data_IF_981335404321
#
_entry.id   IF_981335404321
#
_cell.length_a   1.000
_cell.length_b   1.000
_cell.length_c   1.000
_cell.angle_alpha   90.00
_cell.angle_beta   90.00
_cell.angle_gamma   90.00
#
_symmetry.space_group_name_H-M   'P 1'
#
loop_
_entity.id
_entity.type
_entity.pdbx_description
1 polymer ?
#
# COMPACT_ATOMS: atom_id res chain seq x y z
N UNK A 1 -13.58 23.92 -2.69
CA UNK A 1 -14.55 22.83 -3.50
C UNK A 1 -14.59 21.54 -2.92
N UNK A 2 -15.79 21.32 -2.09
CA UNK A 2 -15.82 19.93 -1.26
C UNK A 2 -15.63 18.74 -2.16
N UNK A 3 -14.43 18.10 -2.62
CA UNK A 3 -14.23 17.20 -3.70
C UNK A 3 -14.81 15.76 -3.04
N UNK A 4 -15.39 15.15 -3.71
CA UNK A 4 -16.06 13.86 -2.96
C UNK A 4 -15.65 12.86 -4.06
N UNK A 5 -14.70 12.84 -4.67
CA UNK A 5 -14.27 11.61 -5.85
C UNK A 5 -12.68 11.73 -6.44
N UNK A 6 -12.05 10.82 -6.42
CA UNK A 6 -10.39 11.01 -6.81
C UNK A 6 -10.77 11.35 -8.15
N UNK A 7 -9.76 12.89 -8.63
CA UNK A 7 -9.69 13.58 -9.73
C UNK A 7 -8.31 12.62 -10.89
N UNK A 8 -8.91 11.55 -11.21
CA UNK A 8 -7.89 10.67 -11.90
C UNK A 8 -7.42 11.42 -13.14
N UNK A 9 -8.06 12.32 -14.22
CA UNK A 9 -7.66 12.83 -15.28
C UNK A 9 -6.49 13.76 -14.79
N UNK A 10 -6.25 14.26 -13.54
CA UNK A 10 -4.98 14.75 -13.17
C UNK A 10 -3.28 13.64 -12.49
N UNK A 11 -3.85 12.45 -12.52
CA UNK A 11 -2.75 11.68 -12.33
C UNK A 11 -1.59 11.77 -12.99
N UNK A 12 -1.31 12.67 -14.38
CA UNK A 12 -0.63 12.54 -14.55
C UNK A 12 0.25 14.17 -14.37
N UNK A 13 -0.46 15.15 -14.25
CA UNK A 13 -0.08 16.34 -13.22
C UNK A 13 0.47 16.42 -11.93
N UNK A 14 -0.44 15.25 -11.18
CA UNK A 14 0.49 14.94 -9.81
C UNK A 14 1.44 14.13 -9.51
N UNK A 15 2.07 13.38 -10.58
CA UNK A 15 3.05 12.68 -10.65
C UNK A 15 3.74 13.47 -11.11
N UNK A 16 3.87 14.06 -12.40
CA UNK A 16 5.21 15.55 -12.35
C UNK A 16 4.95 15.81 -11.01
N UNK A 17 4.45 16.68 -9.78
CA UNK A 17 4.95 17.28 -9.14
C UNK A 17 5.60 16.59 -7.82
N UNK A 18 4.99 15.24 -8.00
CA UNK A 18 5.43 14.07 -7.01
C UNK A 18 6.82 14.51 -7.10
N UNK A 19 7.12 14.17 -8.60
CA UNK A 19 8.85 13.92 -9.05
C UNK A 19 9.47 15.15 -9.50
N UNK A 20 8.62 16.28 -9.23
CA UNK A 20 9.39 17.55 -9.22
C UNK A 20 9.62 17.89 -7.51
N UNK A 21 9.00 17.68 -6.30
CA UNK A 21 9.01 17.55 -5.21
C UNK A 21 9.88 16.05 -4.53
N UNK A 22 9.85 14.83 -4.81
CA UNK A 22 11.26 14.21 -4.86
C UNK A 22 12.55 14.36 -5.25
N UNK A 23 12.48 15.25 -6.00
CA UNK A 23 14.41 15.97 -6.82
C UNK A 23 14.69 16.94 -6.12
N UNK A 24 14.16 17.24 -5.47
CA UNK A 24 14.20 18.36 -3.94
C UNK A 24 14.71 18.23 -2.68
N UNK A 25 14.62 16.47 -2.55
CA UNK A 25 15.28 16.33 -1.74
C UNK A 25 16.45 16.03 -1.45
N UNK A 26 17.02 16.12 -0.27
CA UNK A 26 18.57 15.56 -0.33
C UNK A 26 18.39 13.88 0.27
N UNK A 27 18.65 13.40 -0.39
CA UNK A 27 18.63 11.60 0.00
C UNK A 27 19.67 11.41 0.44
N UNK A 28 21.47 11.62 0.34
CA UNK A 28 22.57 11.58 0.60
C UNK A 28 22.55 10.65 1.61
N UNK A 29 22.19 9.16 1.00
CA UNK A 29 23.01 8.43 2.47
C UNK A 29 21.66 7.28 2.86
N UNK A 30 20.42 7.47 2.06
CA UNK A 30 19.23 6.58 2.34
C UNK A 30 18.61 6.79 0.71
N UNK A 31 17.86 4.93 0.52
CA UNK A 31 17.07 5.46 -0.39
C UNK A 31 15.47 5.68 -0.30
N UNK A 32 15.12 6.84 -1.50
CA UNK A 32 13.16 7.18 -1.40
C UNK A 32 12.65 6.04 -1.73
N UNK A 33 11.86 5.59 -0.53
CA UNK A 33 10.76 4.63 -1.58
C UNK A 33 9.18 5.59 -1.24
N UNK A 34 8.26 5.30 -2.73
CA UNK A 34 7.37 6.11 -2.38
C UNK A 34 6.10 4.88 -2.63
N UNK A 35 5.57 5.03 -1.60
CA UNK A 35 4.09 4.29 -1.73
C UNK A 35 2.74 4.21 -2.05
N UNK A 36 2.47 3.47 -2.38
CA UNK A 36 0.99 2.90 -3.11
C UNK A 36 0.19 3.73 -2.16
N UNK A 37 -0.82 4.48 -2.39
CA UNK A 37 -1.86 4.91 -1.97
C UNK A 37 -3.03 4.33 -1.84
N UNK A 38 -4.11 4.26 -0.91
CA UNK A 38 -5.22 3.86 -1.33
C UNK A 38 -6.38 5.29 -1.69
N UNK A 39 -8.00 4.91 -2.54
CA UNK A 39 -8.13 6.17 -3.39
C UNK A 39 -9.18 6.60 -2.61
N UNK A 40 -9.85 6.60 -0.81
CA UNK A 40 -10.63 6.95 -0.16
C UNK A 40 -10.14 6.59 1.05
N UNK A 41 -8.83 7.17 2.07
CA UNK A 41 -8.29 7.04 3.11
C UNK A 41 -9.19 8.04 4.11
N UNK A 42 -9.31 7.44 5.40
CA UNK A 42 -9.84 8.28 6.39
C UNK A 42 -8.62 8.86 7.28
N UNK A 43 -8.76 10.53 7.26
CA UNK A 43 -7.93 10.98 8.19
C UNK A 43 -8.79 11.72 9.31
N UNK A 44 -7.85 12.37 10.25
CA UNK A 44 -8.41 12.99 11.36
C UNK A 44 -8.52 14.06 11.07
N UNK A 45 -10.05 14.52 10.57
CA UNK A 45 -10.44 15.66 9.48
C UNK A 45 -11.14 15.57 8.53
N UNK A 46 -11.29 14.28 8.23
CA UNK A 46 -12.48 13.50 7.53
C UNK A 46 -12.07 12.82 6.58
N UNK A 47 -12.83 12.74 5.10
CA UNK A 47 -12.45 11.49 3.98
C UNK A 47 -11.71 12.45 2.65
N UNK A 48 -10.39 11.88 2.83
CA UNK A 48 -9.94 12.13 1.70
C UNK A 48 -9.59 11.39 0.30
N UNK A 49 -9.81 12.03 -0.43
CA UNK A 49 -9.29 11.40 -2.14
C UNK A 49 -8.61 11.24 -2.79
N UNK A 50 -7.30 10.64 -2.94
CA UNK A 50 -5.89 10.42 -3.15
C UNK A 50 -6.35 10.15 -5.17
N UNK A 51 -5.46 11.20 -5.77
CA UNK A 51 -5.65 10.88 -7.04
C UNK A 51 -4.30 10.45 -8.22
N UNK A 52 -3.56 10.20 -7.41
CA UNK A 52 -2.67 9.44 -7.85
C UNK A 52 -1.69 8.69 -7.25
N UNK A 53 -0.86 7.73 -7.14
CA UNK A 53 -0.19 6.55 -6.97
C UNK A 53 -0.76 5.38 -6.35
N UNK A 54 -2.18 5.07 -7.40
CA UNK A 54 -2.55 3.84 -7.09
C UNK A 54 -2.86 2.67 -7.83
N UNK A 55 -2.84 2.96 -9.24
CA UNK A 55 -2.84 1.79 -10.13
C UNK A 55 -1.53 1.51 -10.37
N UNK A 56 -1.66 -0.33 -10.34
CA UNK A 56 -0.23 -0.81 -10.55
C UNK A 56 0.19 -0.03 -11.98
N UNK A 57 -0.60 0.38 -12.73
CA UNK A 57 -0.04 0.36 -14.20
C UNK A 57 0.73 1.71 -14.38
N UNK A 58 0.44 2.81 -13.58
CA UNK A 58 0.85 3.97 -13.24
C UNK A 58 1.94 3.96 -12.33
N UNK A 59 1.97 3.58 -11.13
CA UNK A 59 3.25 3.48 -10.07
C UNK A 59 4.38 2.28 -11.37
N UNK A 60 4.14 1.29 -11.75
CA UNK A 60 5.20 0.94 -12.88
C UNK A 60 5.70 1.60 -13.76
N UNK A 61 4.90 2.63 -14.02
CA UNK A 61 5.13 4.04 -15.20
C UNK A 61 6.56 4.74 -14.53
N UNK A 62 6.22 4.96 -13.17
CA UNK A 62 6.91 6.00 -12.66
C UNK A 62 7.68 5.29 -11.95
N UNK A 63 8.00 4.23 -11.38
CA UNK A 63 9.07 3.76 -10.84
C UNK A 63 10.40 3.43 -12.24
N UNK A 64 9.59 2.90 -13.12
CA UNK A 64 10.59 2.59 -14.24
C UNK A 64 11.20 3.25 -14.90
N UNK A 65 10.49 4.61 -15.41
CA UNK A 65 10.93 5.81 -16.16
C UNK A 65 11.74 6.62 -14.58
N UNK A 66 11.79 6.74 -13.73
CA UNK A 66 12.16 7.33 -12.80
C UNK A 66 13.31 6.61 -11.77
N UNK A 67 13.78 5.41 -11.58
CA UNK A 67 14.36 4.87 -10.91
C UNK A 67 14.06 4.81 -9.67
N UNK A 68 12.41 5.69 -8.96
CA UNK A 68 12.45 5.15 -7.63
C UNK A 68 11.94 4.03 -7.42
N UNK A 69 12.27 3.24 -6.10
CA UNK A 69 11.78 1.90 -5.50
C UNK A 69 10.29 2.48 -5.05
N UNK A 70 9.62 0.64 -4.77
CA UNK A 70 8.59 1.35 -4.69
C UNK A 70 8.50 0.11 -2.84
N UNK A 71 7.49 1.21 -2.04
CA UNK A 71 6.76 0.49 -0.91
C UNK A 71 5.85 0.03 -1.32
N UNK A 72 5.29 -1.64 -1.47
CA UNK A 72 3.77 -1.73 -1.19
C UNK A 72 3.56 -1.83 -0.28
N UNK A 73 2.25 -1.59 0.19
CA UNK A 73 0.89 -1.28 1.09
C UNK A 73 0.05 -2.33 0.71
N UNK A 74 -0.32 -3.52 1.46
CA UNK A 74 -1.24 -4.07 1.18
C UNK A 74 -2.50 -4.03 1.01
N UNK A 75 -3.09 -2.96 2.37
CA UNK A 75 -4.24 -3.10 2.70
C UNK A 75 -4.46 -1.70 1.52
N UNK A 76 -3.92 -0.82 1.26
CA UNK A 76 -4.05 0.73 0.55
C UNK A 76 -4.30 -0.26 -1.03
N UNK A 77 -3.24 -1.17 -1.29
CA UNK A 77 -3.96 -1.42 -2.92
C UNK A 77 -5.22 -2.45 -2.41
N UNK A 78 -5.69 -3.17 -1.66
CA UNK A 78 -6.44 -3.32 -1.45
C UNK A 78 -7.94 -2.55 -1.41
N UNK A 79 -7.47 -1.20 -0.22
CA UNK A 79 -8.97 -0.59 -0.59
C UNK A 79 -8.83 0.29 -2.20
N UNK A 80 -7.97 0.40 -2.60
CA UNK A 80 -7.75 1.04 -3.87
C UNK A 80 -8.89 -0.14 -4.74
N UNK A 81 -8.36 -1.02 -4.84
CA UNK A 81 -9.02 -2.66 -5.44
C UNK A 81 -10.53 -2.64 -5.47
N UNK A 82 -10.91 -2.39 -4.12
CA UNK A 82 -12.63 -2.55 -3.79
C UNK A 82 -13.37 -1.66 -4.03
N UNK A 83 -12.55 -0.02 -3.96
CA UNK A 83 -13.10 0.81 -4.87
C UNK A 83 -13.28 1.14 -5.92
N UNK A 84 -12.60 0.46 -7.10
CA UNK A 84 -12.05 0.47 -8.49
C UNK A 84 -12.82 -0.62 -8.88
N UNK A 85 -13.33 -1.69 -8.22
CA UNK A 85 -13.67 -3.49 -8.70
C UNK A 85 -12.46 -3.77 -9.56
N UNK A 86 -11.22 -3.94 -8.81
CA UNK A 86 -9.92 -4.90 -9.23
C UNK A 86 -9.48 -5.72 -8.81
N UNK A 87 -8.72 -6.78 -9.67
CA UNK A 87 -8.79 -7.55 -8.65
C UNK A 87 -7.26 -7.26 -7.82
N UNK A 88 -7.26 -7.98 -6.21
CA UNK A 88 -5.94 -7.66 -5.40
C UNK A 88 -4.73 -7.93 -6.18
N UNK A 89 -5.07 -9.58 -6.58
CA UNK A 89 -3.96 -10.30 -6.70
C UNK A 89 -3.32 -10.09 -7.90
N UNK A 90 -3.67 -9.50 -8.92
CA UNK A 90 -3.41 -9.25 -10.07
C UNK A 90 -2.85 -7.90 -9.88
N UNK A 91 -3.23 -6.77 -8.98
CA UNK A 91 -2.57 -5.61 -8.54
C UNK A 91 -1.23 -5.49 -8.02
N UNK A 92 -1.03 -7.02 -7.04
CA UNK A 92 -0.14 -7.39 -6.19
C UNK A 92 1.66 -7.70 -6.59
N UNK A 93 0.74 -8.69 -7.70
CA UNK A 93 1.95 -9.30 -8.86
C UNK A 93 1.88 -8.30 -9.74
N UNK A 94 1.68 -7.49 -10.36
CA UNK A 94 2.00 -6.11 -11.30
C UNK A 94 3.37 -5.40 -10.31
N UNK A 95 3.18 -4.67 -9.05
CA UNK A 95 3.63 -3.65 -8.35
C UNK A 95 4.74 -4.59 -7.74
N UNK A 96 4.86 -5.70 -7.46
CA UNK A 96 5.90 -7.23 -6.47
C UNK A 96 6.97 -6.83 -7.42
N UNK A 97 7.95 -6.48 -8.92
CA UNK A 97 8.94 -6.32 -9.41
C UNK A 97 9.36 -5.16 -8.94
N UNK A 98 8.95 -3.91 -9.08
CA UNK A 98 9.35 -2.97 -8.80
C UNK A 98 9.26 -2.13 -6.94
N UNK A 99 8.78 -3.32 -6.15
CA UNK A 99 8.65 -3.39 -4.88
C UNK A 99 10.30 -3.30 -3.70
N UNK A 100 10.63 -2.53 -2.92
CA UNK A 100 11.78 -2.55 -1.78
C UNK A 100 11.27 -2.59 -1.05
N UNK A 101 10.44 -2.98 -0.41
CA UNK A 101 9.81 -3.11 1.21
C UNK A 101 8.33 -3.24 0.85
N UNK A 102 7.78 -4.31 2.24
CA UNK A 102 6.06 -4.13 2.22
C UNK A 102 5.71 -3.24 3.18
N UNK A 103 4.55 -3.10 3.31
CA UNK A 103 3.97 -2.61 4.71
C UNK A 103 2.48 -3.89 4.54
N UNK A 104 2.11 -4.30 5.90
CA UNK A 104 0.75 -5.94 5.55
C UNK A 104 0.01 -5.15 6.68
N UNK A 105 -1.09 -5.02 6.29
CA UNK A 105 -2.61 -4.84 6.93
C UNK A 105 -3.90 -5.54 6.25
N UNK A 106 -4.93 -5.82 7.39
CA UNK A 106 -5.54 -6.15 6.60
C UNK A 106 -6.39 -4.95 6.13
N UNK A 107 -7.78 -4.96 5.21
CA UNK A 107 -8.43 -4.14 4.75
C UNK A 107 -9.42 -4.47 4.59
N UNK A 108 -10.98 -3.19 4.77
CA UNK A 108 -12.36 -3.82 4.44
C UNK A 108 -12.98 -2.16 3.72
N UNK A 109 -14.06 -2.69 2.80
CA UNK A 109 -14.34 -2.01 1.91
C UNK A 109 -13.77 -0.53 1.62
N UNK A 110 -13.85 0.39 0.99
CA UNK A 110 -13.48 1.74 0.96
C UNK A 110 -12.11 2.16 2.12
N UNK A 111 -12.70 2.22 2.89
CA UNK A 111 -11.70 3.21 3.95
C UNK A 111 -11.20 2.45 5.23
N UNK A 112 -11.54 0.80 5.53
CA UNK A 112 -11.30 0.25 6.30
C UNK A 112 -9.52 -0.41 6.95
N UNK A 113 -9.01 1.02 6.73
CA UNK A 113 -7.43 0.36 6.21
C UNK A 113 -6.64 -0.09 7.89
N UNK A 114 -5.96 -0.56 7.90
CA UNK A 114 -4.69 -1.23 8.73
C UNK A 114 -5.55 -2.01 10.02
N UNK A 115 -6.64 -2.78 9.52
CA UNK A 115 -7.51 -3.56 10.42
C UNK A 115 -6.57 -4.68 10.81
N UNK A 116 -6.87 -5.42 11.68
CA UNK A 116 -6.29 -6.40 12.21
C UNK A 116 -6.70 -7.93 11.04
N UNK A 117 -5.31 -8.77 11.19
CA UNK A 117 -5.40 -9.96 9.88
C UNK A 117 -6.85 -10.80 10.06
N UNK A 118 -7.48 -10.74 9.58
CA UNK A 118 -8.84 -11.83 9.48
C UNK A 118 -9.71 -10.77 9.77
N UNK A 119 -9.57 -9.61 10.12
CA UNK A 119 -11.26 -8.64 10.57
C UNK A 119 -11.33 -8.17 8.89
N UNK A 120 -10.27 -8.15 7.81
CA UNK A 120 -10.83 -7.40 7.23
C UNK A 120 -11.40 -8.55 5.67
N UNK A 121 -11.19 -8.37 4.39
CA UNK A 121 -11.39 -8.94 3.55
C UNK A 121 -10.72 -9.06 2.18
N UNK A 122 -9.31 -9.45 2.74
CA UNK A 122 -7.82 -9.54 2.26
C UNK A 122 -8.10 -11.15 2.61
N UNK A 123 -8.28 -12.16 1.61
CA UNK A 123 -7.69 -13.63 1.12
C UNK A 123 -6.43 -13.70 1.19
N UNK A 124 -5.65 -13.81 2.55
CA UNK A 124 -4.12 -13.46 2.23
C UNK A 124 -3.52 -15.34 1.57
N UNK A 125 -4.26 -15.74 2.07
CA UNK A 125 -3.92 -17.50 1.39
C UNK A 125 -3.03 -17.23 0.05
N UNK A 126 -4.13 -16.23 -0.83
CA UNK A 126 -3.80 -15.98 -1.97
C UNK A 126 -2.86 -15.27 -2.64
N UNK A 127 -2.41 -13.94 -1.27
CA UNK A 127 -1.68 -12.65 -1.53
C UNK A 127 -0.25 -13.11 -0.88
N UNK A 128 -0.21 -14.11 -0.08
CA UNK A 128 1.11 -14.08 0.69
C UNK A 128 2.14 -15.31 0.04
N UNK A 129 1.58 -15.93 -0.76
CA UNK A 129 2.31 -16.76 -1.90
C UNK A 129 3.47 -15.54 -2.72
N UNK A 130 2.92 -14.13 -3.24
CA UNK A 130 3.43 -14.00 -4.07
C UNK A 130 4.37 -12.91 -2.63
N UNK A 131 4.42 -12.76 -1.78
CA UNK A 131 5.19 -11.53 -0.88
C UNK A 131 6.16 -12.48 -0.22
N UNK A 132 6.03 -13.57 0.21
CA UNK A 132 6.93 -14.30 0.57
C UNK A 132 7.94 -14.80 -0.21
N UNK A 133 7.64 -15.32 -1.52
CA UNK A 133 8.97 -15.46 -2.50
C UNK A 133 9.90 -14.52 -3.02
N UNK A 134 9.49 -13.25 -2.30
CA UNK A 134 10.31 -11.85 -2.29
C UNK A 134 11.84 -12.16 -1.19
N UNK A 135 12.95 -11.50 -0.98
CA UNK A 135 13.77 -11.29 0.17
C UNK A 135 13.70 -9.79 0.82
N UNK A 136 12.09 -9.39 0.71
CA UNK A 136 12.18 -7.78 1.17
C UNK A 136 11.68 -8.02 2.62
N UNK A 137 11.99 -6.84 2.95
CA UNK A 137 11.35 -7.06 4.81
C UNK A 137 9.72 -6.49 4.56
N UNK A 138 9.32 -7.44 5.47
CA UNK A 138 7.84 -6.64 5.36
C UNK A 138 7.44 -6.03 7.08
N UNK A 139 6.87 -5.31 6.66
CA UNK A 139 6.26 -4.45 8.40
C UNK A 139 4.91 -5.00 8.28
N UNK A 140 4.19 -5.42 9.64
CA UNK A 140 3.09 -5.42 10.02
C UNK A 140 2.47 -4.15 10.38
N UNK A 141 1.75 -3.39 9.87
CA UNK A 141 1.42 -1.63 10.09
C UNK A 141 -0.16 -2.03 10.49
N UNK A 142 -0.67 -2.67 11.27
CA UNK A 142 -1.68 -2.55 12.27
C UNK A 142 -2.03 -1.13 13.02
N UNK A 143 -3.27 -0.85 12.59
CA UNK A 143 -4.21 0.39 13.13
C UNK A 143 -3.78 0.45 14.60
N UNK A 144 -2.92 0.93 15.50
CA UNK A 144 -2.50 1.48 16.95
C UNK A 144 -2.06 -0.11 17.57
N UNK A 145 -1.43 -0.70 16.62
CA UNK A 145 -0.51 -2.04 16.33
C UNK A 145 0.39 -1.88 17.89
N UNK A 146 1.08 -0.51 17.81
CA UNK A 146 2.29 -0.65 18.98
C UNK A 146 1.62 -0.34 20.24
N UNK A 147 0.52 -0.29 19.94
CA UNK A 147 -0.10 -0.09 21.78
C UNK A 147 0.05 -1.41 22.55
N UNK A 148 -0.10 -0.95 23.98
CA UNK A 148 0.09 -2.25 24.56
C UNK A 148 0.96 -2.88 24.82
N UNK A 149 2.23 -2.42 23.80
CA UNK A 149 3.67 -3.50 24.14
C UNK A 149 3.77 -3.93 22.66
N UNK A 150 3.04 -3.76 21.69
CA UNK A 150 2.85 -4.28 20.64
C UNK A 150 1.86 -5.40 20.36
N UNK A 151 1.26 -5.40 21.20
CA UNK A 151 0.49 -6.95 21.38
C UNK A 151 -0.31 -7.04 19.87
N UNK A 152 -1.10 -6.47 19.07
CA UNK A 152 -1.82 -6.57 18.16
C UNK A 152 -0.92 -6.70 16.81
N UNK A 153 0.21 -6.18 16.85
CA UNK A 153 1.74 -6.36 15.78
C UNK A 153 1.86 -7.64 15.89
N UNK A 154 2.24 -8.50 16.94
CA UNK A 154 2.25 -9.91 17.87
C UNK A 154 1.24 -10.77 17.07
N UNK A 155 0.35 -10.19 17.26
CA UNK A 155 -0.94 -11.35 16.91
C UNK A 155 -1.22 -11.50 15.62
N UNK A 156 -0.70 -9.96 14.59
CA UNK A 156 -0.96 -10.16 13.23
C UNK A 156 0.51 -11.09 13.05
N UNK A 157 1.20 -11.02 13.40
CA UNK A 157 2.68 -12.15 12.60
C UNK A 157 1.88 -13.39 13.00
N UNK A 158 1.41 -13.57 14.22
CA UNK A 158 1.19 -14.94 14.22
C UNK A 158 0.02 -15.97 13.62
N UNK A 159 -1.00 -14.84 13.07
CA UNK A 159 -1.59 -14.69 12.40
C UNK A 159 -1.70 -15.32 10.66
N UNK A 160 -0.71 -14.62 10.05
CA UNK A 160 0.17 -14.43 8.85
C UNK A 160 0.93 -15.82 8.72
N UNK A 161 1.40 -16.47 10.06
CA UNK A 161 2.41 -17.74 10.12
C UNK A 161 1.56 -18.49 10.10
N UNK A 162 0.36 -18.41 10.40
CA UNK A 162 -0.55 -19.46 10.66
C UNK A 162 -1.25 -19.91 9.25
N UNK A 163 -1.16 -18.76 8.65
CA UNK A 163 -1.85 -18.76 7.23
C UNK A 163 -0.61 -19.47 6.37
N UNK A 164 0.52 -18.86 6.09
CA UNK A 164 1.39 -19.00 5.66
C UNK A 164 2.87 -19.04 6.07
N UNK A 165 3.37 -20.68 6.73
CA UNK A 165 4.78 -20.95 7.62
C UNK A 165 5.71 -20.02 6.90
N UNK A 166 6.18 -19.47 5.52
CA UNK A 166 7.56 -19.08 5.23
C UNK A 166 7.43 -17.76 5.56
N UNK A 167 6.01 -17.10 5.79
CA UNK A 167 6.07 -15.90 6.11
C UNK A 167 6.38 -15.49 7.71
#
# INVERSE_FOLDING_TARGET
MNMKIPLLRKVNEFNKKLLDSLQKLKSDGFELLVENMPSCPWYFGGQWYHSNFMNADEIIEFSTKTGYGITLDVSHAALYCNYHKKDLEEQIKKIIPVTKYIHIADAAKSNGEGLQIGDGTIDFETILPHLVKTDLWCLVEIWQGHKFGGEKFIEAIKKLKAINKDF
#
